data_IF_181506734601
#
_entry.id   IF_181506734601
#
_cell.length_a   1.000
_cell.length_b   1.000
_cell.length_c   1.000
_cell.angle_alpha   90.00
_cell.angle_beta   90.00
_cell.angle_gamma   90.00
#
_symmetry.space_group_name_H-M   'P 1'
#
loop_
_entity.id
_entity.type
_entity.pdbx_description
1 polymer ?
#
# COMPACT_ATOMS: atom_id res chain seq x y z
N UNK A 1 10.99 -1.02 11.85
CA UNK A 1 12.11 -2.13 11.71
C UNK A 1 11.78 -3.37 12.74
N UNK A 2 10.63 -3.82 12.91
CA UNK A 2 10.24 -5.03 13.61
C UNK A 2 9.97 -6.32 12.29
N UNK A 3 9.11 -5.65 11.21
CA UNK A 3 9.17 -6.11 9.94
C UNK A 3 10.25 -6.62 8.99
N UNK A 4 10.92 -5.85 9.45
CA UNK A 4 12.47 -5.56 8.75
C UNK A 4 13.68 -6.73 8.92
N UNK A 5 13.59 -6.75 10.48
CA UNK A 5 14.52 -7.83 11.18
C UNK A 5 13.49 -8.73 10.52
N UNK A 6 12.48 -9.51 10.48
CA UNK A 6 11.91 -10.73 10.22
C UNK A 6 11.66 -11.02 8.89
N UNK A 7 12.14 -10.24 8.27
CA UNK A 7 12.47 -10.35 6.55
C UNK A 7 13.73 -10.19 6.07
N UNK A 8 14.54 -9.75 6.30
CA UNK A 8 16.28 -9.29 6.35
C UNK A 8 16.51 -11.16 5.43
N UNK A 9 17.13 -11.68 6.68
CA UNK A 9 17.73 -12.51 6.45
C UNK A 9 16.92 -14.15 5.44
N UNK A 10 16.09 -13.15 4.79
CA UNK A 10 15.28 -14.42 3.77
C UNK A 10 15.65 -14.33 2.48
N UNK A 11 16.78 -13.83 2.50
CA UNK A 11 17.80 -13.82 1.20
C UNK A 11 19.15 -14.58 1.34
N UNK A 12 19.22 -15.36 2.57
CA UNK A 12 20.33 -15.27 3.03
C UNK A 12 21.51 -14.63 3.57
N UNK A 13 21.00 -13.16 4.06
CA UNK A 13 22.06 -11.84 3.77
C UNK A 13 21.07 -10.78 4.94
N UNK A 14 21.63 -11.29 6.07
CA UNK A 14 21.06 -10.14 7.28
C UNK A 14 22.12 -8.68 6.93
N UNK A 15 21.42 -8.05 5.95
CA UNK A 15 21.98 -6.82 6.02
C UNK A 15 21.30 -5.46 6.38
N UNK A 16 20.04 -5.73 6.66
CA UNK A 16 19.08 -4.36 7.11
C UNK A 16 17.86 -4.63 5.74
N UNK A 17 18.31 -4.79 4.97
CA UNK A 17 17.11 -4.93 3.28
C UNK A 17 16.22 -6.48 3.20
N UNK A 18 15.14 -6.21 2.90
CA UNK A 18 14.42 -7.18 2.69
C UNK A 18 14.61 -7.08 1.22
N UNK A 19 15.59 -8.18 0.21
CA UNK A 19 15.69 -8.03 -1.08
C UNK A 19 14.85 -9.75 -1.62
N UNK A 20 14.26 -10.53 -0.57
CA UNK A 20 13.06 -11.68 -0.56
C UNK A 20 11.56 -10.91 -0.20
N UNK A 21 11.11 -10.33 -1.14
CA UNK A 21 10.12 -9.68 -0.16
C UNK A 21 8.38 -11.09 0.12
N UNK A 22 9.06 -11.82 -0.97
CA UNK A 22 7.99 -13.04 -0.96
C UNK A 22 7.60 -14.17 -0.34
N UNK A 23 9.12 -14.36 0.11
CA UNK A 23 9.35 -15.46 1.39
C UNK A 23 8.59 -14.10 2.94
N UNK A 24 9.16 -13.22 2.51
CA UNK A 24 8.73 -12.08 3.93
C UNK A 24 7.13 -12.07 4.34
N UNK A 25 6.29 -12.13 3.17
CA UNK A 25 4.85 -12.27 3.07
C UNK A 25 4.65 -13.57 3.58
N UNK A 26 4.99 -14.48 3.40
CA UNK A 26 4.55 -15.74 4.03
C UNK A 26 5.25 -16.07 5.61
N UNK A 27 5.73 -15.52 5.69
CA UNK A 27 6.44 -15.44 7.58
C UNK A 27 5.45 -14.70 8.10
N UNK A 28 5.22 -13.30 7.68
CA UNK A 28 4.32 -12.72 8.21
C UNK A 28 2.75 -12.98 8.23
N UNK A 29 2.47 -13.43 6.89
CA UNK A 29 1.08 -14.17 6.97
C UNK A 29 0.44 -15.12 7.89
N UNK A 30 1.66 -15.51 8.09
CA UNK A 30 1.73 -17.48 9.23
C UNK A 30 1.81 -17.03 10.56
N UNK A 31 2.05 -15.20 10.86
CA UNK A 31 1.91 -14.98 12.21
C UNK A 31 3.47 -14.55 12.70
N UNK A 32 4.55 -15.79 12.23
CA UNK A 32 6.11 -15.60 12.69
C UNK A 32 6.14 -14.28 12.54
N UNK A 33 6.21 -13.08 12.29
CA UNK A 33 6.49 -11.79 12.48
C UNK A 33 5.01 -10.65 13.02
N UNK A 34 4.31 -11.75 13.33
CA UNK A 34 2.99 -10.91 13.90
C UNK A 34 3.29 -9.53 15.09
N UNK A 35 2.75 -8.27 14.58
CA UNK A 35 3.03 -7.62 15.75
C UNK A 35 2.31 -7.69 16.98
N UNK A 36 3.33 -8.55 18.27
CA UNK A 36 2.92 -8.40 19.71
C UNK A 36 2.50 -7.17 19.82
N UNK A 37 1.12 -7.43 20.06
CA UNK A 37 0.28 -6.47 20.40
C UNK A 37 0.42 -5.83 22.16
N UNK A 38 0.98 -5.01 22.50
CA UNK A 38 1.15 -4.63 24.46
C UNK A 38 -0.26 -3.54 24.61
N UNK A 39 0.15 -3.38 25.88
CA UNK A 39 -0.72 -2.24 26.18
C UNK A 39 -0.56 -0.89 25.78
N UNK A 40 -1.17 0.04 25.32
CA UNK A 40 -0.49 1.39 24.50
C UNK A 40 0.17 2.45 25.22
N UNK A 41 0.09 1.87 26.37
CA UNK A 41 1.63 2.44 27.66
C UNK A 41 2.70 2.27 27.36
N UNK A 42 3.38 1.16 26.89
CA UNK A 42 4.32 0.52 27.24
C UNK A 42 5.69 1.04 26.50
N UNK A 43 6.34 1.51 26.97
CA UNK A 43 7.70 2.36 26.23
C UNK A 43 8.49 1.29 26.35
N UNK A 44 8.32 0.22 26.00
CA UNK A 44 8.78 -1.48 25.99
C UNK A 44 9.20 -1.88 24.68
N UNK A 45 8.74 -1.11 23.33
CA UNK A 45 8.98 -1.16 22.08
C UNK A 45 7.97 -1.97 21.93
N UNK A 46 6.79 -2.67 22.19
CA UNK A 46 5.38 -2.82 21.76
C UNK A 46 4.39 -1.41 21.28
N UNK A 47 4.07 -2.59 19.70
CA UNK A 47 3.27 -1.43 19.21
C UNK A 47 1.77 -1.64 20.00
N UNK A 48 1.18 -0.53 20.06
CA UNK A 48 -0.22 -0.24 20.24
C UNK A 48 -1.63 -1.21 19.38
N UNK A 49 -2.39 -1.28 20.21
CA UNK A 49 -3.63 -2.48 19.33
C UNK A 49 -3.22 -1.53 17.82
N UNK A 50 -4.14 -0.47 17.98
CA UNK A 50 -4.58 0.49 17.36
C UNK A 50 -3.08 0.74 16.29
N UNK A 51 -2.14 0.40 16.14
CA UNK A 51 -0.89 0.65 15.31
C UNK A 51 -0.74 -0.86 14.99
N UNK A 52 -1.11 -1.72 15.48
CA UNK A 52 -0.77 -2.67 14.96
C UNK A 52 -1.92 -3.05 13.78
N UNK A 53 -3.26 -2.85 14.23
CA UNK A 53 -4.63 -2.81 13.18
C UNK A 53 -4.18 -2.31 12.04
N UNK A 54 -3.49 -0.95 11.62
CA UNK A 54 -3.10 -0.21 10.99
C UNK A 54 -1.96 -0.34 9.73
N UNK A 55 -1.05 -1.07 10.68
CA UNK A 55 0.31 -1.52 9.67
C UNK A 55 -0.18 -2.91 9.36
N UNK A 56 -1.09 -4.01 9.42
CA UNK A 56 -1.75 -4.70 9.19
C UNK A 56 -2.24 -4.17 8.08
N UNK A 57 -3.33 -3.65 7.87
CA UNK A 57 -4.46 -2.83 6.67
C UNK A 57 -3.53 -2.24 5.83
N UNK A 58 -1.94 -1.84 6.49
CA UNK A 58 -1.45 -0.73 5.12
C UNK A 58 -0.53 -1.81 4.11
N UNK A 59 -0.25 -2.99 4.77
CA UNK A 59 0.60 -4.54 4.00
C UNK A 59 -0.51 -5.26 3.77
N UNK A 60 -1.44 -5.57 4.05
CA UNK A 60 -2.77 -6.23 3.42
C UNK A 60 -3.29 -5.48 2.56
N UNK A 61 -3.11 -4.51 2.71
CA UNK A 61 -4.25 -3.30 1.47
C UNK A 61 -5.58 -3.13 1.78
N UNK A 62 -6.16 -2.40 0.90
CA UNK A 62 -7.60 -2.32 1.11
C UNK A 62 -8.20 -3.14 0.70
N UNK A 63 -9.57 -3.13 1.60
CA UNK A 63 -10.79 -4.41 1.19
C UNK A 63 -11.83 -3.62 1.62
N UNK A 64 -12.64 -3.97 0.58
CA UNK A 64 -14.35 -3.35 1.15
C UNK A 64 -14.79 -3.72 2.82
N UNK A 65 -15.78 -3.24 2.94
CA UNK A 65 -16.67 -3.83 4.18
C UNK A 65 -17.16 -5.29 4.38
N UNK A 66 -16.73 -5.84 3.56
CA UNK A 66 -17.32 -7.27 3.25
C UNK A 66 -16.04 -8.53 2.86
N UNK A 67 -14.93 -8.04 2.89
CA UNK A 67 -13.85 -8.54 2.87
C UNK A 67 -13.36 -8.63 1.46
N UNK A 68 -13.88 -8.14 0.35
CA UNK A 68 -13.11 -8.40 -0.95
C UNK A 68 -12.16 -7.46 -0.90
N UNK A 69 -11.43 -7.88 -2.47
CA UNK A 69 -9.85 -7.53 -2.63
C UNK A 69 -10.16 -6.23 -3.41
N UNK A 70 -9.86 -4.81 -2.57
CA UNK A 70 -9.82 -3.54 -3.83
C UNK A 70 -8.08 -3.12 -4.01
N UNK A 71 -7.26 -2.93 -3.35
CA UNK A 71 -6.19 -2.79 -3.89
C UNK A 71 -4.96 -3.51 -3.32
N UNK A 72 -3.88 -3.57 -3.65
CA UNK A 72 -2.82 -4.04 -3.05
C UNK A 72 -1.88 -3.33 -2.16
N UNK A 73 -1.79 -3.85 -1.13
CA UNK A 73 -1.07 -3.19 0.25
C UNK A 73 0.62 -2.73 -0.13
N UNK A 74 0.87 -2.03 0.77
CA UNK A 74 2.72 -1.48 1.12
C UNK A 74 3.47 -3.05 1.19
N UNK A 75 4.49 -2.81 0.74
CA UNK A 75 5.58 -3.59 0.85
C UNK A 75 5.97 -4.11 2.18
N UNK A 76 6.45 -5.14 3.56
CA UNK A 76 6.91 -5.26 4.62
C UNK A 76 7.91 -4.12 4.46
N UNK A 77 8.58 -3.65 5.64
CA UNK A 77 9.77 -2.73 5.38
C UNK A 77 9.56 -1.19 5.16
N UNK A 78 8.00 -0.82 4.42
CA UNK A 78 8.09 0.19 4.05
C UNK A 78 7.81 1.24 4.76
N UNK A 79 8.14 2.40 4.61
CA UNK A 79 8.09 3.30 5.80
C UNK A 79 6.44 3.63 5.57
N UNK A 80 5.86 4.15 6.64
CA UNK A 80 4.29 4.51 6.67
C UNK A 80 4.44 6.35 6.67
N UNK A 81 5.37 6.78 7.25
CA UNK A 81 5.34 7.86 7.12
C UNK A 81 5.86 8.79 6.14
N UNK A 82 6.42 8.48 5.51
CA UNK A 82 7.68 9.10 3.91
C UNK A 82 7.93 10.31 4.63
N UNK A 83 9.16 10.87 4.84
CA UNK A 83 9.39 11.77 4.86
C UNK A 83 9.25 13.04 3.84
N UNK A 84 8.82 12.74 2.76
CA UNK A 84 8.12 13.78 1.92
C UNK A 84 6.92 14.17 2.06
N UNK A 85 5.60 13.65 3.27
CA UNK A 85 4.20 13.81 3.23
C UNK A 85 3.14 13.11 2.39
N UNK A 86 3.61 12.11 1.49
CA UNK A 86 3.48 10.67 0.83
C UNK A 86 3.15 9.57 1.39
N UNK A 87 3.15 9.68 2.72
CA UNK A 87 3.17 8.31 3.68
C UNK A 87 1.74 8.02 3.64
N UNK A 88 1.37 6.51 3.46
CA UNK A 88 0.08 6.14 3.04
C UNK A 88 -0.40 5.83 4.16
N UNK A 89 -0.15 5.85 5.31
CA UNK A 89 -0.58 5.50 7.11
C UNK A 89 0.38 6.53 8.09
N UNK A 90 0.25 7.30 7.41
CA UNK A 90 0.96 9.21 8.16
C UNK A 90 0.69 9.66 9.34
N UNK A 91 0.66 9.72 10.54
CA UNK A 91 0.16 10.85 11.54
C UNK A 91 1.20 12.07 12.22
N UNK A 92 0.53 13.05 12.63
CA UNK A 92 0.67 13.68 13.18
C UNK A 92 0.44 13.83 14.66
N UNK A 93 1.74 13.21 15.35
CA UNK A 93 1.84 13.48 17.21
C UNK A 93 1.97 14.74 17.59
N UNK A 94 2.52 15.81 17.16
CA UNK A 94 2.72 16.95 17.45
C UNK A 94 2.19 17.40 18.93
N UNK A 95 0.44 16.88 19.03
CA UNK A 95 -0.03 17.12 20.17
C UNK A 95 0.20 16.37 21.36
N UNK A 96 1.16 15.73 21.47
CA UNK A 96 0.94 14.23 22.25
C UNK A 96 0.35 13.21 22.26
N UNK A 97 -0.75 13.29 21.22
CA UNK A 97 -1.85 12.52 21.02
C UNK A 97 -1.87 12.34 19.09
N UNK A 98 -1.61 11.08 18.67
CA UNK A 98 -1.32 11.08 17.05
C UNK A 98 -2.65 10.63 16.69
N UNK A 99 -2.62 11.66 15.47
CA UNK A 99 -4.07 11.25 14.53
C UNK A 99 -3.34 10.96 13.09
N UNK A 100 -4.21 10.82 12.13
CA UNK A 100 -3.87 10.11 10.90
C UNK A 100 -4.02 11.88 10.50
N UNK A 101 -2.74 11.78 9.06
CA UNK A 101 -2.69 13.02 8.26
C UNK A 101 -2.39 12.36 7.07
N UNK A 102 -3.59 12.31 6.59
CA UNK A 102 -3.70 11.93 5.09
C UNK A 102 -3.19 12.66 4.06
N UNK A 103 -2.66 11.43 3.05
CA UNK A 103 -2.27 12.98 1.85
C UNK A 103 -3.07 13.90 1.00
N UNK A 104 -2.76 14.87 0.78
CA UNK A 104 -3.29 15.93 -0.34
C UNK A 104 -3.98 15.03 -1.40
N UNK A 105 -3.28 14.43 -2.07
CA UNK A 105 -3.46 13.56 -3.35
C UNK A 105 -5.08 12.69 -2.79
N UNK A 106 -4.54 11.85 -1.88
CA UNK A 106 -6.24 10.99 -1.30
C UNK A 106 -7.13 11.79 -0.78
N UNK A 107 -7.07 12.91 -0.05
CA UNK A 107 -8.05 13.84 0.21
C UNK A 107 -9.06 14.42 -1.10
N UNK A 108 -8.04 15.25 -1.65
CA UNK A 108 -8.26 16.03 -2.86
C UNK A 108 -8.99 15.52 -3.91
N UNK A 109 -8.65 14.25 -4.18
CA UNK A 109 -9.35 12.85 -5.42
C UNK A 109 -10.50 12.63 -4.33
N UNK A 110 -11.00 12.51 -3.60
CA UNK A 110 -12.33 11.99 -3.06
C UNK A 110 -12.85 13.43 -3.07
N UNK A 111 -12.45 14.61 -2.49
CA UNK A 111 -13.38 15.95 -2.62
C UNK A 111 -13.58 16.36 -3.57
N UNK A 112 -12.66 16.64 -5.07
CA UNK A 112 -13.10 17.55 -6.29
C UNK A 112 -13.37 16.18 -7.39
N UNK A 113 -13.08 15.01 -7.09
CA UNK A 113 -12.93 13.86 -8.49
C UNK A 113 -14.46 13.26 -7.77
N UNK A 114 -14.44 12.61 -6.75
CA UNK A 114 -15.58 11.92 -6.73
C UNK A 114 -16.87 12.16 -6.15
N UNK A 115 -16.52 12.94 -5.00
CA UNK A 115 -17.69 13.83 -4.12
C UNK A 115 -18.05 15.15 -4.97
N UNK A 116 -16.94 15.58 -5.77
CA UNK A 116 -17.35 17.23 -6.07
C UNK A 116 -17.85 18.23 -5.32
N UNK A 117 -17.22 18.40 -4.08
CA UNK A 117 -17.78 18.88 -2.86
C UNK A 117 -16.38 18.85 -2.20
N UNK A 118 -15.56 20.36 -2.09
CA UNK A 118 -14.44 20.62 -1.65
C UNK A 118 -14.91 20.60 -0.34
N UNK A 119 -15.76 20.53 0.55
CA UNK A 119 -15.64 20.51 1.86
C UNK A 119 -16.07 19.48 2.38
N UNK A 120 -16.22 18.55 1.66
CA UNK A 120 -16.10 16.80 1.96
C UNK A 120 -15.60 16.70 2.98
N UNK A 121 -15.79 16.22 4.36
CA UNK A 121 -15.13 15.70 5.35
C UNK A 121 -14.78 14.41 5.55
N UNK A 122 -13.80 13.90 4.60
CA UNK A 122 -13.23 12.48 4.78
C UNK A 122 -13.22 11.59 6.47
N UNK A 123 -13.15 12.75 7.43
CA UNK A 123 -12.81 12.30 8.36
C UNK A 123 -14.03 11.23 9.07
N UNK A 124 -15.33 11.72 8.44
CA UNK A 124 -16.75 11.13 8.45
C UNK A 124 -16.85 9.65 7.49
N UNK A 125 -16.22 9.42 6.59
CA UNK A 125 -16.83 8.31 5.86
C UNK A 125 -16.26 6.97 6.66
N UNK A 126 -17.40 6.06 7.14
CA UNK A 126 -18.16 5.03 7.16
C UNK A 126 -17.37 4.01 6.43
N UNK A 127 -17.06 2.67 6.73
CA UNK A 127 -16.68 1.28 5.84
C UNK A 127 -17.49 0.89 4.74
N UNK A 128 -18.84 1.57 4.97
CA UNK A 128 -19.52 1.90 3.74
C UNK A 128 -19.41 2.59 2.66
N UNK A 129 -19.65 3.88 3.61
CA UNK A 129 -19.08 5.48 2.26
C UNK A 129 -17.84 5.01 1.54
N UNK A 130 -16.90 4.34 2.50
CA UNK A 130 -15.38 3.92 1.50
C UNK A 130 -15.74 3.50 0.14
N UNK A 131 -16.57 2.12 0.91
CA UNK A 131 -16.60 0.72 0.01
C UNK A 131 -17.36 1.80 -1.86
N UNK A 132 -18.36 2.59 -1.19
CA UNK A 132 -19.32 3.42 -2.65
C UNK A 132 -17.94 4.35 -3.20
N UNK A 133 -17.66 5.25 -2.51
CA UNK A 133 -16.56 5.94 -3.16
C UNK A 133 -15.27 5.54 -3.81
N UNK A 134 -14.99 4.52 -3.38
CA UNK A 134 -13.77 3.53 -3.60
C UNK A 134 -14.39 2.92 -5.58
N UNK A 135 -15.73 2.47 -5.36
CA UNK A 135 -16.38 2.05 -6.83
C UNK A 135 -16.68 3.37 -7.66
N UNK A 136 -17.52 4.50 -7.10
CA UNK A 136 -17.58 5.48 -8.16
C UNK A 136 -16.06 6.51 -8.49
N UNK A 137 -15.09 5.95 -7.84
CA UNK A 137 -13.53 6.43 -8.35
C UNK A 137 -13.47 5.55 -9.52
N UNK A 138 -13.77 4.46 -9.32
CA UNK A 138 -13.31 3.70 -10.33
C UNK A 138 -14.24 3.86 -11.50
N UNK A 139 -15.63 3.50 -11.21
CA UNK A 139 -16.67 3.44 -12.37
C UNK A 139 -16.00 4.96 -13.14
N UNK A 140 -15.62 5.90 -12.57
CA UNK A 140 -15.81 7.64 -13.36
C UNK A 140 -15.17 7.74 -13.91
N UNK A 141 -13.78 6.95 -13.75
CA UNK A 141 -12.39 7.70 -14.00
C UNK A 141 -11.24 6.62 -14.71
N UNK A 142 -11.68 5.36 -14.06
CA UNK A 142 -10.92 4.24 -14.63
C UNK A 142 -10.56 4.32 -16.24
N UNK A 143 -11.33 4.20 -17.11
CA UNK A 143 -11.49 4.78 -18.74
C UNK A 143 -10.61 6.05 -19.19
N UNK A 144 -11.04 7.07 -18.33
CA UNK A 144 -9.59 8.23 -18.43
C UNK A 144 -8.43 8.18 -18.41
N UNK A 145 -8.04 8.00 -16.93
CA UNK A 145 -6.37 7.99 -16.42
C UNK A 145 -6.23 6.68 -16.03
N UNK A 146 -6.74 5.46 -16.30
CA UNK A 146 -6.36 4.14 -15.83
C UNK A 146 -5.28 4.14 -16.82
N UNK A 147 -3.97 3.21 -16.58
CA UNK A 147 -3.34 2.91 -17.28
C UNK A 147 -3.25 1.50 -17.15
N UNK A 148 -3.62 0.68 -17.39
CA UNK A 148 -3.70 -0.94 -16.86
C UNK A 148 -3.97 -1.48 -17.75
N UNK A 149 -3.99 -0.88 -19.19
CA UNK A 149 -3.98 -1.98 -20.29
C UNK A 149 -2.72 -2.64 -20.47
N UNK A 150 -3.43 -4.14 -20.92
CA UNK A 150 -1.94 -4.73 -20.80
C UNK A 150 -1.32 -5.24 -22.43
N UNK A 151 -2.49 -4.67 -23.49
CA UNK A 151 -1.78 -4.83 -24.87
C UNK A 151 -0.89 -3.61 -25.34
N UNK A 152 0.53 -4.06 -25.48
CA UNK A 152 1.25 -3.81 -25.79
C UNK A 152 2.22 -3.63 -27.22
N UNK A 153 1.25 -5.02 -28.02
CA UNK A 153 1.64 -5.41 -29.40
C UNK A 153 1.86 -4.12 -30.21
N UNK A 154 1.27 -3.19 -30.61
CA UNK A 154 1.84 -1.88 -31.06
C UNK A 154 3.11 -0.66 -31.08
N UNK A 155 2.66 -0.99 -29.53
CA UNK A 155 4.57 -0.52 -29.25
C UNK A 155 5.30 -1.43 -29.73
N UNK A 156 5.44 -2.67 -29.06
CA UNK A 156 6.54 -3.65 -29.60
C UNK A 156 6.82 -3.41 -31.54
N UNK A 157 5.22 -3.67 -31.64
CA UNK A 157 5.39 -3.90 -33.63
C UNK A 157 6.09 -2.41 -34.02
N UNK A 158 6.19 -1.18 -33.42
CA UNK A 158 6.91 0.18 -33.80
C UNK A 158 8.21 -0.28 -33.19
N UNK A 159 8.68 -1.18 -32.91
CA UNK A 159 9.96 -1.38 -32.46
C UNK A 159 10.37 -0.84 -30.89
N UNK A 160 9.34 -0.44 -30.01
CA UNK A 160 9.60 -0.14 -28.71
C UNK A 160 10.14 -0.75 -27.89
N UNK A 161 11.13 -0.27 -26.69
CA UNK A 161 11.46 -1.12 -25.55
C UNK A 161 11.04 -0.59 -24.94
N UNK A 162 10.80 -1.38 -23.36
CA UNK A 162 10.63 -0.85 -22.43
C UNK A 162 11.03 -1.15 -21.28
N UNK A 163 11.28 -0.76 -20.13
CA UNK A 163 12.61 -0.83 -18.97
C UNK A 163 11.52 -0.29 -17.90
N UNK A 164 11.43 -0.93 -16.86
CA UNK A 164 10.09 -0.69 -15.30
C UNK A 164 11.14 -1.64 -14.54
N UNK A 165 11.66 -0.14 -13.87
CA UNK A 165 12.30 -0.50 -12.23
C UNK A 165 11.25 -0.01 -11.45
N UNK A 166 11.00 -0.66 -9.92
CA UNK A 166 10.55 0.27 -9.00
C UNK A 166 11.20 -0.67 -7.56
N UNK A 167 10.86 0.10 -6.32
CA UNK A 167 11.98 0.10 -5.32
C UNK A 167 11.01 -1.19 -4.58
N UNK A 168 11.22 -1.92 -3.70
CA UNK A 168 11.18 -3.12 -3.15
C UNK A 168 10.30 -2.73 -2.16
N UNK A 169 10.89 -1.27 -1.05
CA UNK A 169 10.56 -0.97 0.16
C UNK A 169 9.43 0.51 -0.10
N UNK A 170 9.05 0.50 -0.95
CA UNK A 170 8.65 1.95 -1.78
C UNK A 170 7.21 2.05 -0.59
N UNK A 171 6.89 3.52 -0.27
CA UNK A 171 6.17 3.80 0.42
C UNK A 171 4.51 4.77 -0.18
N UNK A 172 4.65 4.87 -1.18
CA UNK A 172 4.14 5.24 -2.26
C UNK A 172 3.46 4.66 -3.42
N UNK A 173 3.92 3.83 -3.89
CA UNK A 173 3.70 2.94 -5.22
C UNK A 173 3.52 1.56 -4.60
N UNK A 174 3.30 0.47 -4.87
CA UNK A 174 3.09 -0.99 -4.09
C UNK A 174 3.80 -1.66 -5.71
N UNK A 175 4.48 -2.73 -4.81
CA UNK A 175 5.44 -3.62 -5.76
C UNK A 175 4.57 -4.79 -6.47
N UNK A 176 3.62 -4.68 -5.92
CA UNK A 176 2.28 -5.48 -6.68
C UNK A 176 1.61 -4.94 -8.13
N UNK A 177 1.69 -3.79 -8.14
CA UNK A 177 1.18 -3.19 -8.95
C UNK A 177 1.65 -2.87 -10.68
N UNK A 178 3.30 -3.54 -9.93
CA UNK A 178 3.96 -3.67 -11.53
C UNK A 178 4.26 -4.76 -11.81
N UNK A 179 4.16 -5.87 -10.90
CA UNK A 179 4.34 -7.31 -11.28
C UNK A 179 3.18 -7.72 -11.63
N UNK A 180 2.15 -7.18 -11.64
CA UNK A 180 0.83 -7.94 -12.38
C UNK A 180 0.79 -7.51 -13.85
N UNK A 181 1.77 -6.55 -14.37
CA UNK A 181 1.68 -6.35 -16.18
C UNK A 181 2.01 -8.26 -16.42
N UNK A 182 0.98 -8.46 -17.27
CA UNK A 182 1.31 -10.17 -17.54
C UNK A 182 2.67 -10.55 -17.73
N UNK A 183 3.60 -11.53 -16.93
CA UNK A 183 4.57 -12.03 -17.07
C UNK A 183 3.79 -12.92 -18.15
N UNK A 184 4.15 -12.31 -19.53
CA UNK A 184 3.92 -13.06 -20.92
C UNK A 184 5.60 -14.12 -21.16
N UNK A 185 5.29 -14.88 -20.67
CA UNK A 185 6.44 -15.52 -21.21
C UNK A 185 6.57 -15.78 -22.66
N UNK A 186 7.40 -15.52 -23.03
CA UNK A 186 8.20 -15.37 -24.35
C UNK A 186 8.71 -16.98 -24.62
N UNK A 187 7.71 -18.34 -24.51
CA UNK A 187 8.14 -19.61 -25.34
C UNK A 187 8.67 -19.05 -26.69
N UNK A 188 9.63 -19.33 -26.98
CA UNK A 188 10.63 -19.63 -28.50
C UNK A 188 9.77 -20.54 -29.31
N UNK A 189 8.94 -20.54 -30.65
CA UNK A 189 8.64 -21.81 -31.49
C UNK A 189 10.16 -22.27 -31.98
#
# INVERSE_FOLDING_TARGET
EAAVRAGDDNDGVADGVIANMDNCHSAHDSGVGGVSTGSDTDKTGHLGKGAAIVANATWTGARRSDGRFLWHGNSYGSDFQSSQGAGIAATDCSNGTCVGAPTALGTQWIQFFVEKNKSFDYKTVSRRDFDRIFHESVAQYASIIGTSDPDLSAFRDAGGKLLVFHGTVSSNATRRMIIFLPETRLTPD
#
